data_IF_720928910483
#
_entry.id   IF_720928910483
#
_cell.length_a   1.000
_cell.length_b   1.000
_cell.length_c   1.000
_cell.angle_alpha   90.00
_cell.angle_beta   90.00
_cell.angle_gamma   90.00
#
_symmetry.space_group_name_H-M   'P 1'
#
loop_
_entity.id
_entity.type
_entity.pdbx_description
1 polymer ?
#
# COMPACT_ATOMS: atom_id res chain seq x y z
N UNK A 1 -24.47 -31.32 15.42
CA UNK A 1 -25.54 -31.77 15.82
C UNK A 1 -27.21 -31.68 14.50
N UNK A 2 -27.38 -30.10 14.69
CA UNK A 2 -28.57 -29.82 14.09
C UNK A 2 -28.71 -29.86 12.66
N UNK A 3 -27.57 -30.40 12.16
CA UNK A 3 -27.53 -30.42 10.32
C UNK A 3 -27.81 -31.90 10.13
N UNK A 4 -27.48 -33.04 11.05
CA UNK A 4 -27.64 -34.36 11.02
C UNK A 4 -29.22 -34.70 11.72
N UNK A 5 -30.11 -34.04 12.21
CA UNK A 5 -30.96 -33.82 12.38
C UNK A 5 -32.00 -33.44 11.49
N UNK A 6 -31.48 -32.37 11.15
CA UNK A 6 -32.57 -31.46 9.44
C UNK A 6 -32.52 -32.69 8.33
N UNK A 7 -30.92 -32.87 8.02
CA UNK A 7 -30.59 -34.05 6.96
C UNK A 7 -31.73 -35.41 6.85
N UNK A 8 -31.64 -35.86 8.26
CA UNK A 8 -32.07 -37.02 8.94
C UNK A 8 -33.68 -36.74 8.39
N UNK A 9 -34.37 -35.77 8.67
CA UNK A 9 -35.84 -35.53 8.43
C UNK A 9 -36.19 -35.37 7.15
N UNK A 10 -35.40 -34.32 6.63
CA UNK A 10 -35.22 -34.10 5.34
C UNK A 10 -35.62 -35.47 4.63
N UNK A 11 -34.64 -36.33 4.30
CA UNK A 11 -34.43 -37.46 3.94
C UNK A 11 -35.59 -38.41 4.27
N UNK A 12 -35.94 -38.55 5.17
CA UNK A 12 -37.39 -39.29 5.85
C UNK A 12 -39.04 -38.87 5.12
N UNK A 13 -38.65 -37.45 4.83
CA UNK A 13 -39.57 -36.82 3.53
C UNK A 13 -39.68 -37.23 2.64
N UNK A 14 -38.53 -36.80 1.64
CA UNK A 14 -38.37 -37.56 0.10
C UNK A 14 -38.94 -38.77 -0.24
N UNK A 15 -38.16 -39.91 1.50
CA UNK A 15 -38.57 -40.96 0.94
C UNK A 15 -39.55 -41.57 1.27
N UNK A 16 -40.79 -40.92 1.78
CA UNK A 16 -41.80 -40.77 1.91
C UNK A 16 -43.02 -40.28 0.90
N UNK A 17 -42.44 -38.95 0.26
CA UNK A 17 -43.48 -38.65 -0.59
C UNK A 17 -42.82 -38.65 -1.77
N UNK A 18 -41.80 -39.26 -2.65
CA UNK A 18 -41.21 -39.38 -3.87
C UNK A 18 -41.03 -40.96 -4.01
N UNK A 19 -40.93 -41.60 -3.02
CA UNK A 19 -40.21 -43.01 -2.40
C UNK A 19 -38.75 -43.52 -2.27
N UNK A 20 -38.65 -45.10 -1.85
CA UNK A 20 -37.44 -45.40 -1.53
C UNK A 20 -36.73 -45.29 0.24
N UNK A 21 -35.82 -45.42 0.05
CA UNK A 21 -35.42 -45.59 1.66
C UNK A 21 -35.13 -44.41 1.82
N UNK A 22 -35.21 -43.84 3.66
CA UNK A 22 -34.38 -42.78 3.82
C UNK A 22 -33.39 -42.35 3.07
N UNK A 23 -32.50 -43.66 3.24
CA UNK A 23 -31.26 -43.67 3.30
C UNK A 23 -30.30 -42.82 2.40
N UNK A 24 -31.13 -43.59 1.05
CA UNK A 24 -30.68 -43.01 -0.17
C UNK A 24 -30.67 -41.95 -0.61
N UNK A 25 -31.71 -41.01 -0.04
CA UNK A 25 -31.99 -39.51 -0.23
C UNK A 25 -30.74 -38.93 1.12
N UNK A 26 -29.96 -39.51 2.19
CA UNK A 26 -29.07 -38.73 3.04
C UNK A 26 -27.84 -38.09 2.50
N UNK A 27 -27.32 -38.70 1.62
CA UNK A 27 -26.42 -37.76 0.70
C UNK A 27 -26.91 -36.57 0.18
N UNK A 28 -28.13 -36.42 -0.74
CA UNK A 28 -28.46 -35.15 -1.39
C UNK A 28 -29.01 -34.33 -0.15
N UNK A 29 -29.41 -34.79 0.84
CA UNK A 29 -30.10 -33.78 2.29
C UNK A 29 -28.59 -33.12 2.98
N UNK A 30 -27.66 -34.58 2.76
CA UNK A 30 -26.44 -33.22 3.62
C UNK A 30 -25.67 -32.24 2.62
N UNK A 31 -25.52 -32.95 1.09
CA UNK A 31 -25.17 -31.88 -0.38
C UNK A 31 -26.11 -30.65 0.03
N UNK A 32 -27.31 -30.52 0.20
CA UNK A 32 -27.92 -29.47 0.16
C UNK A 32 -27.65 -28.53 1.16
N UNK A 33 -28.56 -28.91 2.41
CA UNK A 33 -28.05 -28.43 3.87
C UNK A 33 -26.71 -27.86 4.04
N UNK A 34 -25.79 -28.39 3.75
CA UNK A 34 -24.26 -28.47 3.92
C UNK A 34 -23.39 -27.10 2.30
N UNK A 35 -24.10 -27.31 1.65
CA UNK A 35 -24.66 -26.18 0.39
C UNK A 35 -25.27 -24.74 0.77
N UNK A 36 -26.32 -24.81 1.33
CA UNK A 36 -27.14 -23.69 1.71
C UNK A 36 -26.48 -22.98 2.72
N UNK A 37 -25.71 -24.30 3.50
CA UNK A 37 -25.12 -23.36 4.96
C UNK A 37 -23.86 -22.42 4.43
N UNK A 38 -23.21 -23.07 3.53
CA UNK A 38 -21.31 -22.18 2.87
C UNK A 38 -22.06 -21.61 2.26
N UNK A 39 -23.33 -21.19 1.24
CA UNK A 39 -23.46 -20.00 0.61
C UNK A 39 -24.26 -18.78 1.28
N UNK A 40 -24.98 -19.02 2.58
CA UNK A 40 -25.26 -18.40 3.82
C UNK A 40 -24.25 -17.85 4.49
N UNK A 41 -23.16 -18.36 4.92
CA UNK A 41 -21.79 -17.89 5.90
C UNK A 41 -21.14 -16.94 4.38
N UNK A 42 -20.83 -17.76 3.32
CA UNK A 42 -20.08 -16.56 2.56
C UNK A 42 -20.85 -15.47 1.97
N UNK A 43 -22.41 -15.30 1.71
CA UNK A 43 -23.28 -13.89 1.25
C UNK A 43 -22.90 -13.00 2.36
N UNK A 44 -23.25 -13.91 3.83
CA UNK A 44 -23.08 -13.08 5.44
C UNK A 44 -22.03 -12.29 5.43
N UNK A 45 -20.90 -13.07 5.47
CA UNK A 45 -19.43 -12.54 5.52
C UNK A 45 -19.02 -11.56 4.22
N UNK A 46 -19.70 -11.80 2.95
CA UNK A 46 -19.44 -10.81 1.79
C UNK A 46 -20.15 -9.93 2.05
N UNK A 47 -21.35 -9.69 2.54
CA UNK A 47 -21.94 -8.64 3.03
C UNK A 47 -21.27 -7.42 4.19
N UNK A 48 -20.79 -8.15 5.52
CA UNK A 48 -20.12 -7.76 6.45
C UNK A 48 -18.46 -7.14 5.70
N UNK A 49 -17.86 -7.72 4.67
CA UNK A 49 -16.55 -6.76 3.96
C UNK A 49 -17.68 -5.73 2.77
N UNK A 50 -18.51 -5.93 2.34
CA UNK A 50 -18.76 -4.43 1.68
C UNK A 50 -19.49 -3.66 2.52
N UNK A 51 -19.75 -3.82 3.71
CA UNK A 51 -20.07 -2.61 4.38
C UNK A 51 -18.73 -2.12 5.08
N UNK A 52 -17.49 -2.97 5.62
CA UNK A 52 -16.29 -2.45 5.65
C UNK A 52 -15.99 -1.34 4.60
N UNK A 53 -15.64 -2.21 3.66
CA UNK A 53 -15.16 -1.11 2.60
C UNK A 53 -15.65 -0.17 2.28
N UNK A 54 -17.28 -0.44 2.37
CA UNK A 54 -17.92 1.18 2.37
C UNK A 54 -18.16 2.02 3.42
N UNK A 55 -17.34 1.35 4.46
CA UNK A 55 -16.88 2.58 5.55
C UNK A 55 -15.34 3.17 5.13
N UNK A 56 -15.11 2.49 4.37
CA UNK A 56 -13.61 3.30 3.78
C UNK A 56 -14.25 4.61 2.91
N UNK A 57 -15.38 4.09 1.96
CA UNK A 57 -15.81 5.41 1.45
C UNK A 57 -16.37 6.25 1.86
N UNK A 58 -16.68 6.62 3.26
CA UNK A 58 -17.46 7.48 4.25
C UNK A 58 -16.31 8.80 4.62
N UNK A 59 -16.94 9.50 3.77
CA UNK A 59 -16.17 11.34 3.77
C UNK A 59 -16.17 11.93 5.22
N UNK A 60 -14.96 11.92 6.11
CA UNK A 60 -14.86 12.84 6.91
C UNK A 60 -15.16 14.53 6.97
N UNK A 61 -15.74 15.04 7.75
CA UNK A 61 -16.24 16.18 7.40
C UNK A 61 -15.06 16.99 6.94
N UNK A 62 -13.62 16.61 8.04
CA UNK A 62 -12.35 17.57 8.08
C UNK A 62 -11.85 17.47 6.30
N UNK A 63 -12.11 16.17 5.39
CA UNK A 63 -11.59 15.59 4.27
C UNK A 63 -13.06 15.73 2.99
N UNK A 64 -13.33 16.53 3.24
CA UNK A 64 -15.10 16.52 2.49
C UNK A 64 -14.57 17.39 1.44
N UNK A 65 -13.70 18.83 1.41
CA UNK A 65 -13.80 19.71 0.35
C UNK A 65 -12.55 19.16 -0.61
N UNK A 66 -12.32 19.63 -1.53
CA UNK A 66 -11.90 19.59 -2.87
C UNK A 66 -10.25 20.53 -2.17
N UNK A 67 -9.18 20.11 -2.63
CA UNK A 67 -8.05 20.69 -2.06
C UNK A 67 -7.98 21.63 -3.55
N UNK A 68 -7.39 22.71 -3.35
CA UNK A 68 -7.23 23.67 -3.83
C UNK A 68 -5.73 23.94 -4.39
N UNK A 69 -4.76 23.03 -3.85
CA UNK A 69 -2.88 23.16 -4.39
C UNK A 69 -3.18 22.09 -5.29
N UNK A 70 -2.63 23.00 -6.68
CA UNK A 70 -2.22 22.03 -7.35
C UNK A 70 -0.95 21.15 -7.16
N UNK A 71 -0.78 21.07 -6.55
CA UNK A 71 0.50 19.72 -5.89
C UNK A 71 0.11 18.78 -5.52
N UNK A 72 -1.25 18.62 -5.16
CA UNK A 72 -2.00 17.30 -5.00
C UNK A 72 -2.48 16.88 -5.94
N UNK A 73 -2.89 15.36 -5.89
CA UNK A 73 -4.18 14.63 -6.63
C UNK A 73 -5.60 15.04 -5.91
N UNK A 74 -6.19 14.88 -6.98
CA UNK A 74 -7.66 15.15 -6.57
C UNK A 74 -8.21 16.82 -6.43
N UNK A 75 -7.10 17.64 -6.80
CA UNK A 75 -7.23 19.19 -7.38
C UNK A 75 -8.09 19.45 -8.29
N UNK A 76 -8.47 20.24 -8.13
CA UNK A 76 -9.38 20.70 -9.96
C UNK A 76 -8.15 20.34 -11.39
N UNK A 77 -7.19 20.00 -11.03
CA UNK A 77 -6.02 20.23 -12.11
C UNK A 77 -5.69 19.03 -12.26
N UNK A 78 -6.10 17.95 -10.66
CA UNK A 78 -5.37 16.24 -11.15
C UNK A 78 -6.63 15.46 -12.08
N UNK A 79 -6.16 14.51 -12.63
CA UNK A 79 -6.18 13.56 -13.51
C UNK A 79 -7.04 12.59 -12.82
N UNK A 80 -6.87 12.66 -11.75
CA UNK A 80 -7.32 11.55 -10.63
C UNK A 80 -8.85 12.26 -9.75
N UNK A 81 -9.61 12.22 -10.17
CA UNK A 81 -10.77 12.45 -9.13
C UNK A 81 -11.10 12.44 -7.88
N UNK A 82 -11.22 13.27 -7.07
CA UNK A 82 -11.04 13.77 -5.66
C UNK A 82 -12.28 12.60 -5.32
N UNK A 83 -13.33 12.19 -5.62
CA UNK A 83 -14.49 11.70 -4.98
C UNK A 83 -13.40 9.42 -5.47
N UNK A 84 -12.50 9.12 -6.12
CA UNK A 84 -11.71 8.22 -6.46
C UNK A 84 -10.82 7.98 -5.28
N UNK A 85 -10.16 8.62 -5.00
CA UNK A 85 -9.30 8.92 -3.45
C UNK A 85 -9.88 7.75 -2.13
N UNK A 86 -11.04 7.96 -2.17
CA UNK A 86 -11.27 6.76 -0.97
C UNK A 86 -10.92 7.77 0.45
N UNK A 87 -11.44 7.05 1.64
CA UNK A 87 -10.84 8.48 3.06
C UNK A 87 -9.42 8.21 2.91
N UNK A 88 -8.77 7.44 3.00
CA UNK A 88 -7.00 7.25 3.21
C UNK A 88 -6.69 8.39 2.07
N UNK A 89 -6.59 8.21 0.64
CA UNK A 89 -6.03 9.01 -0.05
C UNK A 89 -6.09 10.56 -0.20
N UNK A 90 -7.89 10.90 0.48
CA UNK A 90 -8.34 12.30 0.64
C UNK A 90 -7.05 12.99 2.03
N UNK A 91 -7.46 11.99 3.28
CA UNK A 91 -6.33 12.37 4.64
C UNK A 91 -5.11 12.63 4.05
N UNK A 92 -4.75 11.50 3.28
CA UNK A 92 -3.40 11.83 2.26
C UNK A 92 -2.90 13.31 1.83
N UNK A 93 -3.79 13.78 0.75
CA UNK A 93 -3.70 14.66 0.07
C UNK A 93 -3.52 16.08 0.21
N UNK A 94 -4.75 15.68 1.61
CA UNK A 94 -4.95 17.54 2.07
C UNK A 94 -4.20 17.47 3.40
N UNK A 95 -3.69 16.65 3.87
CA UNK A 95 -2.75 17.15 4.56
C UNK A 95 -1.26 17.13 4.25
N UNK A 96 -0.83 17.68 3.10
CA UNK A 96 -0.03 17.67 2.39
C UNK A 96 0.55 19.37 3.16
N UNK A 97 2.10 19.35 3.52
CA UNK A 97 1.99 20.50 3.72
C UNK A 97 1.91 21.92 3.19
N UNK A 98 2.04 23.27 3.29
CA UNK A 98 2.25 24.22 2.47
C UNK A 98 3.46 24.95 2.83
N UNK A 99 4.40 25.41 1.69
CA UNK A 99 5.48 26.29 1.88
C UNK A 99 5.11 27.26 2.98
N UNK A 100 3.82 27.71 3.09
CA UNK A 100 3.43 28.57 4.07
C UNK A 100 3.88 28.31 5.65
N UNK A 101 2.76 27.27 5.59
CA UNK A 101 3.08 26.62 7.11
C UNK A 101 4.61 26.19 7.31
N UNK A 102 5.23 25.38 6.53
CA UNK A 102 6.61 24.97 6.42
C UNK A 102 7.24 26.16 7.19
N UNK A 103 7.55 27.40 6.21
CA UNK A 103 8.04 28.44 6.59
C UNK A 103 7.75 29.26 8.23
N UNK A 104 6.43 28.97 8.95
CA UNK A 104 6.19 29.46 10.05
C UNK A 104 6.67 28.46 11.26
N UNK A 105 6.55 27.41 10.89
CA UNK A 105 7.12 26.00 11.97
C UNK A 105 8.89 26.25 11.60
N UNK A 106 9.34 26.57 11.19
CA UNK A 106 11.28 26.89 11.10
C UNK A 106 11.62 28.14 11.13
N UNK A 107 10.71 28.82 10.97
CA UNK A 107 11.17 30.48 11.38
C UNK A 107 11.80 31.00 10.41
N UNK A 108 11.79 30.40 8.89
CA UNK A 108 12.65 30.87 8.01
C UNK A 108 11.61 30.94 6.56
N UNK A 109 11.90 31.49 5.47
CA UNK A 109 11.46 32.04 4.54
C UNK A 109 11.86 31.27 2.74
N UNK A 110 11.16 30.77 1.90
CA UNK A 110 11.56 30.24 0.77
C UNK A 110 11.23 28.76 0.47
N UNK A 111 10.32 27.60 1.56
CA UNK A 111 9.81 26.75 1.55
C UNK A 111 9.05 26.53 0.26
N UNK A 112 9.05 25.51 -0.36
CA UNK A 112 7.93 25.07 -1.47
C UNK A 112 6.67 24.50 -1.02
N UNK A 113 5.53 24.15 -1.76
CA UNK A 113 4.56 23.47 -1.23
C UNK A 113 4.72 22.11 -1.59
N UNK A 114 4.74 21.07 -0.77
CA UNK A 114 4.92 19.79 -0.73
C UNK A 114 3.97 18.81 -2.21
N UNK A 115 4.73 17.92 -2.50
CA UNK A 115 3.47 17.21 -3.46
C UNK A 115 3.17 16.21 -3.05
N UNK A 116 1.91 15.91 -2.77
CA UNK A 116 1.34 14.57 -2.85
C UNK A 116 0.28 13.49 -4.04
N UNK A 117 0.89 12.84 -4.54
CA UNK A 117 0.41 11.79 -5.46
C UNK A 117 -0.11 10.75 -5.08
N UNK A 118 -1.77 10.51 -5.11
CA UNK A 118 -2.67 9.47 -4.82
C UNK A 118 -3.47 8.79 -5.66
N UNK A 119 -3.06 7.84 -6.01
CA UNK A 119 -4.29 7.30 -6.79
C UNK A 119 -5.08 6.00 -6.08
N UNK A 120 -6.48 6.19 -6.11
CA UNK A 120 -7.53 5.46 -5.24
C UNK A 120 -7.78 4.11 -6.58
N UNK A 121 -8.21 3.00 -5.61
CA UNK A 121 -8.51 1.86 -6.18
C UNK A 121 -9.66 1.81 -7.32
N UNK A 122 -10.54 2.85 -7.40
CA UNK A 122 -11.54 3.50 -7.87
C UNK A 122 -11.10 3.97 -8.70
N UNK A 123 -10.13 4.56 -9.06
CA UNK A 123 -9.61 5.81 -9.91
C UNK A 123 -9.38 5.27 -11.37
N UNK A 124 -8.84 3.56 -11.70
CA UNK A 124 -9.00 3.14 -12.30
C UNK A 124 -8.88 1.47 -12.70
N UNK A 125 -9.40 0.82 -13.73
CA UNK A 125 -10.25 -0.77 -13.44
C UNK A 125 -8.79 -1.63 -12.87
N UNK A 126 -7.56 -1.12 -14.00
CA UNK A 126 -6.23 -2.23 -14.10
C UNK A 126 -5.03 -1.41 -13.65
N UNK A 127 -4.14 -2.56 -13.19
CA UNK A 127 -2.84 -2.18 -12.46
C UNK A 127 -2.25 -0.66 -13.08
N UNK A 128 -2.06 -1.39 -14.83
CA UNK A 128 -1.31 -0.55 -15.65
C UNK A 128 -2.25 1.05 -15.75
N UNK A 129 -3.56 1.23 -15.55
CA UNK A 129 -3.87 2.14 -15.74
C UNK A 129 -3.74 3.15 -14.47
N UNK A 130 -3.55 2.67 -13.16
CA UNK A 130 -3.10 3.26 -12.24
C UNK A 130 -2.11 3.76 -12.14
N UNK A 131 -1.34 3.09 -12.26
CA UNK A 131 0.45 3.19 -12.72
C UNK A 131 0.27 4.58 -13.91
N UNK A 132 0.23 4.49 -15.03
CA UNK A 132 -0.40 5.42 -16.00
C UNK A 132 -0.83 6.54 -15.17
N UNK A 133 -1.56 7.18 -14.65
CA UNK A 133 -2.07 7.86 -13.75
C UNK A 133 -1.28 8.12 -12.58
N UNK A 134 -0.84 7.85 -11.80
CA UNK A 134 0.12 8.27 -10.82
C UNK A 134 1.49 9.15 -11.92
N UNK A 135 2.48 8.18 -12.91
CA UNK A 135 3.34 8.78 -13.48
C UNK A 135 2.38 10.26 -14.02
N UNK A 136 1.08 10.30 -14.89
CA UNK A 136 1.07 11.29 -15.61
C UNK A 136 0.73 12.36 -13.93
N UNK A 137 0.55 12.04 -13.23
CA UNK A 137 0.42 13.04 -11.68
C UNK A 137 1.49 13.67 -11.35
N UNK A 138 2.65 12.37 -11.20
CA UNK A 138 4.07 13.26 -10.62
C UNK A 138 4.71 14.08 -12.07
N UNK A 139 4.48 14.37 -12.95
CA UNK A 139 4.84 14.95 -14.36
C UNK A 139 3.61 16.09 -14.23
N UNK A 140 2.76 16.16 -13.68
CA UNK A 140 1.81 16.91 -14.14
C UNK A 140 2.34 18.54 -12.50
N UNK A 141 2.66 17.91 -11.63
CA UNK A 141 2.77 18.28 -10.43
C UNK A 141 4.22 18.78 -9.82
N UNK A 142 5.25 18.11 -11.60
CA UNK A 142 6.40 18.72 -11.04
C UNK A 142 7.32 17.65 -10.35
N UNK A 143 6.94 16.23 -9.92
CA UNK A 143 7.18 15.52 -8.42
C UNK A 143 8.86 15.10 -9.29
N UNK A 144 9.32 14.92 -10.35
CA UNK A 144 10.48 14.61 -10.56
C UNK A 144 11.63 15.75 -10.74
N UNK A 145 11.38 16.50 -10.66
CA UNK A 145 11.98 18.22 -10.49
C UNK A 145 12.71 18.48 -8.63
N UNK A 146 11.92 17.71 -7.99
CA UNK A 146 11.86 17.76 -6.56
C UNK A 146 13.33 16.82 -6.27
N UNK A 147 13.69 17.32 -5.13
CA UNK A 147 15.18 16.77 -4.34
C UNK A 147 15.03 15.46 -3.81
N UNK A 148 13.70 15.22 -3.82
CA UNK A 148 13.14 13.60 -2.84
C UNK A 148 12.02 12.96 -3.39
N UNK A 149 12.11 12.02 -3.51
CA UNK A 149 10.46 11.30 -4.26
C UNK A 149 10.51 10.16 -3.41
N UNK A 150 9.26 10.58 -2.00
CA UNK A 150 9.22 8.74 -1.60
C UNK A 150 8.04 8.36 -2.26
N UNK A 151 8.01 7.07 -2.50
CA UNK A 151 7.37 6.23 -3.05
C UNK A 151 6.43 4.95 -1.77
N UNK A 152 5.78 5.52 -1.78
CA UNK A 152 4.59 4.71 -0.43
C UNK A 152 4.22 3.36 -1.03
N UNK A 153 4.40 2.56 -0.02
CA UNK A 153 3.41 1.29 -0.37
C UNK A 153 2.56 1.23 0.90
N UNK A 154 0.94 1.30 0.58
CA UNK A 154 -0.01 1.86 1.35
C UNK A 154 -0.18 0.96 2.23
N UNK A 155 -0.83 0.39 3.22
CA UNK A 155 -1.84 -0.82 3.92
C UNK A 155 -2.68 -1.22 3.37
N UNK A 156 -3.72 -2.38 3.38
CA UNK A 156 -4.44 -2.89 2.91
C UNK A 156 -5.79 -1.86 2.80
N UNK A 157 -6.27 -1.24 3.64
CA UNK A 157 -7.33 -0.14 3.60
C UNK A 157 -7.07 1.34 2.31
N UNK A 158 -5.53 1.35 1.91
CA UNK A 158 -5.05 2.46 1.34
C UNK A 158 -4.58 3.33 2.38
N UNK A 159 -4.47 3.25 3.74
CA UNK A 159 -3.46 3.74 4.55
C UNK A 159 -2.46 4.20 4.08
N UNK A 160 -1.64 5.37 3.97
CA UNK A 160 -0.38 5.47 3.86
C UNK A 160 0.19 6.84 5.00
N UNK A 161 1.28 6.24 5.88
CA UNK A 161 1.19 7.14 7.03
C UNK A 161 1.45 8.35 6.84
N UNK A 162 0.95 9.52 6.98
CA UNK A 162 1.51 11.22 6.42
C UNK A 162 2.13 11.42 7.62
N UNK A 163 2.10 11.05 8.73
CA UNK A 163 3.18 11.63 9.86
C UNK A 163 4.55 11.52 9.34
N UNK A 164 5.13 10.52 9.06
CA UNK A 164 6.13 10.84 8.56
C UNK A 164 6.78 11.13 7.40
N UNK A 165 6.17 11.24 6.53
CA UNK A 165 5.86 12.04 4.91
C UNK A 165 5.85 13.21 5.24
N UNK A 166 5.00 14.34 6.44
CA UNK A 166 5.02 15.46 7.25
C UNK A 166 6.25 15.31 7.36
N UNK A 167 6.99 14.98 8.48
CA UNK A 167 8.22 15.36 9.05
C UNK A 167 9.48 15.14 7.90
N UNK A 168 9.28 14.73 6.76
CA UNK A 168 10.07 14.74 5.21
C UNK A 168 9.56 16.07 5.01
N UNK A 169 8.60 16.69 4.81
CA UNK A 169 8.41 17.72 3.98
C UNK A 169 8.95 18.73 5.03
N UNK A 170 9.21 18.89 5.93
CA UNK A 170 9.27 20.16 7.48
C UNK A 170 11.11 20.18 6.39
N UNK A 171 11.39 18.93 6.40
CA UNK A 171 12.87 18.62 6.85
C UNK A 171 13.76 19.09 5.20
N UNK A 172 12.95 18.51 4.32
CA UNK A 172 13.16 18.95 2.87
C UNK A 172 12.71 20.76 2.31
N UNK A 173 12.15 21.38 3.54
CA UNK A 173 11.68 22.21 2.98
C UNK A 173 10.40 22.28 2.08
N UNK A 174 9.76 21.58 1.94
CA UNK A 174 8.82 21.12 0.71
C UNK A 174 9.21 20.78 -0.38
N UNK A 175 10.75 20.72 -0.68
CA UNK A 175 11.87 20.15 -2.19
C UNK A 175 11.15 18.96 -1.75
N UNK A 176 10.19 18.50 -2.02
CA UNK A 176 9.70 16.52 -1.88
C UNK A 176 8.50 16.48 -2.28
N UNK A 177 8.36 15.37 -3.08
CA UNK A 177 7.26 14.55 -3.35
C UNK A 177 6.84 13.58 -2.73
N UNK A 178 5.97 12.76 -2.51
CA UNK A 178 5.91 11.36 -2.55
C UNK A 178 4.19 11.18 -3.27
N UNK A 179 4.47 9.61 -3.43
CA UNK A 179 3.18 8.98 -4.62
C UNK A 179 3.01 7.61 -3.49
N UNK A 180 1.45 7.44 -4.00
CA UNK A 180 1.31 5.95 -3.55
C UNK A 180 -0.30 5.48 -4.13
N UNK A 181 0.02 4.34 -4.08
CA UNK A 181 -1.22 3.86 -5.06
C UNK A 181 -1.87 2.71 -4.45
N UNK A 182 -3.39 3.30 -3.90
CA UNK A 182 -4.43 1.77 -3.03
C UNK A 182 -4.27 0.97 -4.16
N UNK A 183 -4.47 -0.09 -3.77
CA UNK A 183 -4.83 -1.91 -3.94
C UNK A 183 -5.38 -2.60 -3.62
N UNK A 184 -6.11 -1.61 -2.28
CA UNK A 184 -7.50 -2.56 -1.32
C UNK A 184 -7.80 -1.48 -0.94
N UNK A 185 -9.94 -1.81 -0.07
CA UNK A 185 -9.97 -0.85 0.99
C UNK A 185 -10.72 -1.78 2.10
N UNK A 186 -9.97 -2.83 2.28
CA UNK A 186 -10.25 -3.93 3.51
C UNK A 186 -9.06 -3.42 4.42
N UNK A 187 -9.41 -3.76 5.79
CA UNK A 187 -8.41 -3.67 6.16
C UNK A 187 -7.25 -4.69 6.27
N UNK A 188 -6.15 -4.32 6.94
CA UNK A 188 -5.05 -5.47 6.35
C UNK A 188 -4.90 -7.08 6.59
N UNK A 189 -5.81 -7.26 7.88
CA UNK A 189 -6.14 -9.06 8.29
C UNK A 189 -7.01 -9.81 7.10
N UNK A 190 -7.58 -8.68 6.26
CA UNK A 190 -8.57 -9.24 5.65
C UNK A 190 -8.12 -9.18 3.77
N UNK A 191 -6.92 -8.14 3.94
CA UNK A 191 -6.49 -7.75 2.59
C UNK A 191 -5.34 -8.78 2.04
N UNK A 192 -4.20 -10.00 2.82
CA UNK A 192 -3.98 -10.94 2.80
C UNK A 192 -3.81 -11.40 1.48
N UNK A 193 -5.10 -11.79 0.77
CA UNK A 193 -5.58 -12.20 -0.39
C UNK A 193 -5.23 -11.55 -1.66
N UNK A 194 -4.55 -10.01 -1.32
CA UNK A 194 -4.60 -9.33 -2.13
C UNK A 194 -2.90 -8.67 -2.40
N UNK A 195 -2.17 -9.35 -1.40
CA UNK A 195 -1.17 -9.05 -1.48
C UNK A 195 0.21 -9.13 -3.09
N UNK A 196 -0.20 -9.94 -3.53
CA UNK A 196 0.32 -10.58 -4.66
C UNK A 196 -0.07 -9.27 -5.98
N UNK A 197 -1.70 -8.74 -5.51
CA UNK A 197 -1.66 -7.90 -6.79
C UNK A 197 -1.28 -6.11 -5.95
N UNK A 198 -0.93 -6.32 -4.58
CA UNK A 198 -0.10 -5.29 -4.31
C UNK A 198 1.57 -5.16 -4.05
N UNK A 199 2.06 -6.21 -4.89
CA UNK A 199 3.49 -6.80 -5.49
C UNK A 199 3.59 -6.49 -6.50
N UNK A 200 2.58 -6.64 -6.98
CA UNK A 200 2.51 -6.31 -8.53
C UNK A 200 2.83 -5.02 -9.45
N UNK A 201 1.38 -4.27 -8.40
CA UNK A 201 1.37 -2.98 -8.58
C UNK A 201 2.47 -1.67 -8.09
N UNK A 202 3.24 -2.23 -7.44
CA UNK A 202 3.84 -1.62 -6.54
C UNK A 202 5.23 -1.69 -7.33
N UNK A 203 5.74 -3.02 -7.63
CA UNK A 203 6.79 -3.45 -8.50
C UNK A 203 6.34 -2.73 -10.18
N UNK A 204 5.45 -2.42 -10.66
CA UNK A 204 5.01 -1.45 -11.72
C UNK A 204 5.43 -0.59 -11.39
N UNK A 205 5.09 0.27 -10.21
CA UNK A 205 5.35 1.86 -10.67
C UNK A 205 6.93 1.91 -10.31
N UNK A 206 7.57 1.55 -9.28
CA UNK A 206 8.57 1.67 -9.29
C UNK A 206 9.35 1.08 -10.95
N UNK A 207 9.25 0.53 -11.89
CA UNK A 207 10.03 0.25 -13.22
C UNK A 207 9.14 1.62 -13.73
N UNK A 208 7.86 1.97 -13.88
CA UNK A 208 7.68 3.03 -14.46
C UNK A 208 8.32 4.79 -14.03
N UNK A 209 8.46 4.60 -12.86
CA UNK A 209 9.03 5.84 -12.27
C UNK A 209 10.91 5.70 -12.36
N UNK A 210 11.48 4.47 -12.56
CA UNK A 210 12.75 4.15 -13.44
C UNK A 210 12.87 4.47 -14.55
N UNK A 211 11.77 4.11 -15.06
CA UNK A 211 11.86 4.72 -16.50
C UNK A 211 11.74 6.34 -17.07
N UNK A 212 11.27 7.19 -16.37
CA UNK A 212 11.13 8.69 -16.46
C UNK A 212 12.70 9.28 -15.81
N UNK A 213 13.12 8.33 -14.66
CA UNK A 213 13.86 9.15 -14.39
C UNK A 213 15.72 8.80 -15.30
N UNK A 214 15.26 7.71 -16.11
CA UNK A 214 16.22 7.22 -17.44
C UNK A 214 16.67 8.19 -18.17
N UNK A 215 15.59 8.84 -18.52
CA UNK A 215 15.16 10.49 -19.72
C UNK A 215 15.40 11.20 -18.96
N UNK A 216 15.98 11.41 -16.93
CA UNK A 216 16.33 13.07 -17.14
C UNK A 216 18.15 12.56 -16.33
N UNK A 217 18.80 13.89 -16.80
CA UNK A 217 20.35 14.18 -16.18
C UNK A 217 20.57 13.36 -15.28
N UNK A 218 21.48 12.51 -14.77
CA UNK A 218 21.58 12.13 -13.26
C UNK A 218 21.63 12.90 -12.75
N UNK A 219 22.12 14.34 -12.74
CA UNK A 219 22.16 15.50 -11.63
C UNK A 219 20.68 16.25 -11.43
N UNK A 220 20.08 15.81 -12.19
CA UNK A 220 18.82 16.61 -11.73
C UNK A 220 17.49 15.38 -11.47
N UNK A 221 17.72 14.07 -10.62
CA UNK A 221 16.64 12.90 -10.63
C UNK A 221 16.67 13.80 -9.29
N UNK A 222 15.49 13.52 -8.60
CA UNK A 222 15.29 12.74 -7.02
C UNK A 222 15.71 12.06 -6.58
N UNK A 223 16.32 12.05 -5.43
CA UNK A 223 16.22 11.26 -4.53
C UNK A 223 15.28 10.27 -3.97
N UNK A 224 14.87 9.06 -4.78
CA UNK A 224 13.82 7.96 -4.23
C UNK A 224 14.16 7.08 -3.15
N UNK A 225 12.87 7.43 -2.30
CA UNK A 225 12.91 7.01 -0.89
C UNK A 225 12.02 5.95 -0.92
N UNK A 226 11.94 4.91 -0.61
CA UNK A 226 10.96 4.03 -0.25
C UNK A 226 10.57 3.87 0.91
N UNK A 227 9.39 3.62 1.30
CA UNK A 227 8.47 4.11 2.62
C UNK A 227 7.16 3.06 2.92
N UNK A 228 6.63 2.14 3.94
CA UNK A 228 6.04 1.64 4.09
C UNK A 228 6.03 0.95 5.32
N UNK A 229 4.89 0.81 5.88
CA UNK A 229 4.70 0.29 7.48
C UNK A 229 3.41 -1.01 7.29
N UNK A 230 3.80 -2.29 8.24
CA UNK A 230 3.34 -3.08 8.66
C UNK A 230 3.30 -3.94 6.72
N UNK A 231 2.15 -4.51 6.82
CA UNK A 231 1.26 -4.47 5.33
C UNK A 231 2.11 -4.09 3.94
N UNK A 232 2.02 -2.86 3.82
CA UNK A 232 2.86 -1.96 3.09
C UNK A 232 4.63 -2.21 3.16
N UNK A 233 4.92 -2.40 4.20
CA UNK A 233 5.97 -2.93 4.21
C UNK A 233 6.27 -4.27 3.64
N UNK A 234 5.53 -5.15 3.53
CA UNK A 234 5.44 -6.11 3.09
C UNK A 234 5.65 -6.54 1.25
N UNK A 235 4.46 -5.71 1.39
CA UNK A 235 3.86 -5.36 -0.22
C UNK A 235 5.73 -5.00 -1.02
N UNK A 236 5.87 -3.56 -0.49
CA UNK A 236 7.06 -2.65 -0.81
C UNK A 236 7.99 -3.85 -1.14
N UNK A 237 8.69 -4.79 -0.04
CA UNK A 237 9.65 -5.08 -0.07
C UNK A 237 9.21 -6.74 -0.64
N UNK A 238 8.33 -7.03 -1.30
CA UNK A 238 8.01 -8.41 -2.51
C UNK A 238 8.31 -8.25 -3.80
N UNK A 239 8.42 -6.66 -4.09
CA UNK A 239 8.79 -6.51 -5.70
C UNK A 239 10.49 -6.63 -5.50
N UNK A 240 10.75 -6.71 -4.34
CA UNK A 240 12.34 -7.33 -4.63
C UNK A 240 13.04 -8.82 -4.89
N UNK A 241 11.33 -9.56 -4.15
CA UNK A 241 12.21 -11.12 -4.14
C UNK A 241 13.02 -11.79 -5.00
N UNK A 242 14.16 -12.43 -5.09
CA UNK A 242 14.83 -12.46 -5.83
C UNK A 242 15.92 -12.12 -6.53
N UNK A 243 16.12 -10.77 -6.04
CA UNK A 243 16.64 -9.61 -7.32
C UNK A 243 17.61 -9.24 -5.84
N UNK A 244 18.10 -9.63 -4.87
CA UNK A 244 18.97 -9.59 -3.75
C UNK A 244 19.10 -7.91 -3.95
N UNK A 245 20.31 -7.50 -3.24
CA UNK A 245 20.21 -5.90 -3.31
C UNK A 245 20.54 -5.25 -4.45
N UNK A 246 20.74 -5.94 -5.23
CA UNK A 246 21.66 -5.05 -6.54
C UNK A 246 20.26 -4.53 -7.31
N UNK A 247 18.92 -5.38 -7.30
CA UNK A 247 17.98 -4.62 -8.00
C UNK A 247 17.17 -2.91 -7.33
N UNK A 248 17.42 -2.70 -6.18
CA UNK A 248 17.86 -1.61 -5.28
C UNK A 248 18.56 -0.22 -6.42
N UNK A 249 19.38 -0.79 -6.80
CA UNK A 249 20.65 0.46 -7.54
C UNK A 249 19.60 0.08 -8.77
N UNK A 250 19.86 -1.09 -9.44
CA UNK A 250 19.19 -1.05 -11.23
C UNK A 250 17.79 -0.78 -11.14
N UNK A 251 16.84 -0.40 -10.23
CA UNK A 251 15.75 0.45 -9.77
C UNK A 251 16.50 1.83 -9.23
N UNK A 252 16.96 2.46 -9.24
CA UNK A 252 17.60 3.75 -8.50
C UNK A 252 16.90 4.00 -7.32
N UNK A 253 17.18 3.41 -6.18
CA UNK A 253 16.86 3.58 -4.87
C UNK A 253 18.07 3.55 -4.16
N UNK A 254 17.58 4.79 -3.57
CA UNK A 254 18.20 5.88 -2.97
C UNK A 254 18.80 5.21 -1.40
N UNK A 255 17.10 5.10 -0.56
CA UNK A 255 16.97 5.25 0.18
C UNK A 255 15.83 3.83 0.18
N UNK A 256 15.65 3.60 1.82
CA UNK A 256 14.03 2.74 2.05
C UNK A 256 14.01 2.53 3.84
N UNK A 257 12.92 2.64 4.20
CA UNK A 257 12.72 2.37 5.33
C UNK A 257 11.28 1.64 5.80
N UNK A 258 11.05 0.66 6.62
CA UNK A 258 10.03 -0.45 5.94
C UNK A 258 10.03 -1.18 7.83
N UNK A 259 9.09 -0.70 8.46
CA UNK A 259 8.35 -0.05 9.84
C UNK A 259 7.55 -1.24 9.97
N UNK A 260 7.84 -2.11 10.81
CA UNK A 260 6.76 -2.85 11.49
C UNK A 260 6.48 -4.46 10.45
N UNK A 261 7.44 -4.75 9.35
CA UNK A 261 7.30 -5.62 8.45
C UNK A 261 7.16 -7.21 9.00
N UNK A 262 5.96 -7.56 8.69
CA UNK A 262 5.16 -8.83 9.16
C UNK A 262 6.47 -9.92 9.14
N UNK A 263 6.41 -10.59 9.58
CA UNK A 263 7.17 -12.37 10.05
C UNK A 263 7.34 -12.98 8.55
N UNK A 264 6.22 -13.04 7.67
CA UNK A 264 6.03 -13.84 6.42
C UNK A 264 6.62 -12.37 5.33
N UNK A 265 7.65 -11.65 5.62
CA UNK A 265 8.57 -10.96 4.47
C UNK A 265 9.01 -12.13 4.25
N UNK A 266 9.05 -12.40 2.05
CA UNK A 266 10.08 -13.23 1.86
C UNK A 266 11.55 -12.64 2.06
N UNK A 267 11.33 -11.20 1.24
CA UNK A 267 12.51 -11.01 0.89
C UNK A 267 13.74 -10.20 2.05
N UNK A 268 13.15 -9.73 2.89
CA UNK A 268 13.90 -9.64 4.30
C UNK A 268 14.61 -10.68 4.58
N UNK A 269 14.32 -12.31 4.39
CA UNK A 269 14.28 -13.53 4.90
C UNK A 269 15.33 -13.75 4.01
N UNK A 270 15.34 -13.38 2.88
CA UNK A 270 16.85 -13.63 1.80
C UNK A 270 17.79 -12.80 2.28
N UNK A 271 17.32 -11.74 2.50
CA UNK A 271 18.50 -10.59 3.45
C UNK A 271 19.31 -11.38 4.14
N UNK A 272 18.88 -11.93 4.77
CA UNK A 272 19.32 -12.12 6.22
C UNK A 272 19.91 -13.83 6.17
N UNK A 273 19.45 -14.56 5.10
CA UNK A 273 19.66 -15.70 5.01
C UNK A 273 21.03 -15.57 4.34
N UNK A 274 21.51 -14.41 3.58
CA UNK A 274 22.70 -14.00 2.64
C UNK A 274 23.04 -14.95 1.55
N UNK A 275 23.82 -14.28 0.85
CA UNK A 275 24.38 -15.18 -0.61
C UNK A 275 24.34 -14.11 -1.46
N UNK A 276 24.81 -15.03 -2.99
CA UNK A 276 25.34 -13.99 -3.76
C UNK A 276 24.17 -12.82 -4.11
N UNK A 277 25.01 -11.86 -4.62
CA UNK A 277 24.20 -10.53 -5.49
C UNK A 277 23.21 -10.24 -3.98
N UNK A 278 23.67 -10.65 -2.66
CA UNK A 278 23.33 -9.49 -1.15
C UNK A 278 24.64 -8.72 -0.65
N UNK A 279 24.76 -7.95 -0.33
CA UNK A 279 25.61 -6.53 -0.06
C UNK A 279 25.27 -6.43 1.38
N UNK A 280 25.67 -6.91 2.66
CA UNK A 280 25.00 -6.67 4.16
C UNK A 280 25.45 -6.36 4.69
N UNK A 281 26.28 -5.03 3.73
CA UNK A 281 26.45 -3.80 4.88
C UNK A 281 25.82 -2.17 4.21
N UNK A 282 24.77 -2.62 3.47
CA UNK A 282 23.65 -1.70 2.59
C UNK A 282 22.66 -1.44 3.16
N UNK A 283 22.03 -2.58 4.53
CA UNK A 283 21.13 -2.42 5.15
C UNK A 283 21.10 -3.23 6.56
N UNK A 284 20.16 -2.78 6.96
CA UNK A 284 19.80 -2.53 8.54
C UNK A 284 18.82 -3.14 9.39
N UNK A 285 18.62 -4.26 10.45
CA UNK A 285 17.65 -4.63 10.98
C UNK A 285 17.43 -3.84 12.90
N UNK A 286 16.51 -3.11 13.10
CA UNK A 286 16.77 -2.20 14.18
C UNK A 286 15.66 -2.64 15.01
N UNK A 287 15.28 -3.05 16.72
CA UNK A 287 13.99 -2.42 17.09
C UNK A 287 14.00 -1.33 17.82
N UNK A 288 15.02 -0.19 17.81
CA UNK A 288 14.94 0.85 17.65
C UNK A 288 16.13 2.00 16.90
N UNK A 289 15.75 3.46 17.31
CA UNK A 289 16.62 4.09 16.62
C UNK A 289 18.12 3.99 17.24
N UNK A 290 17.83 3.95 18.47
CA UNK A 290 18.97 4.03 19.39
C UNK A 290 20.18 3.01 18.98
N UNK A 291 19.74 1.75 18.77
CA UNK A 291 20.37 0.98 17.96
C UNK A 291 21.06 1.19 17.13
N UNK A 292 20.47 1.83 15.67
CA UNK A 292 20.79 2.43 14.75
C UNK A 292 22.04 3.48 14.75
N UNK A 293 21.74 4.82 16.14
CA UNK A 293 22.81 5.49 16.77
C UNK A 293 24.48 4.83 17.19
N UNK A 294 23.90 4.45 17.85
CA UNK A 294 24.96 3.20 18.24
C UNK A 294 26.15 2.90 17.26
N UNK A 295 25.80 2.44 16.08
CA UNK A 295 26.77 2.20 15.07
C UNK A 295 27.69 2.89 14.99
N UNK A 296 29.10 2.30 14.64
CA UNK A 296 30.16 3.66 14.03
C UNK A 296 29.49 4.03 12.75
N UNK A 297 30.48 5.40 12.80
CA UNK A 297 29.74 6.27 11.48
C UNK A 297 29.93 5.75 10.48
N UNK A 298 31.03 5.13 10.17
CA UNK A 298 31.01 4.17 8.48
C UNK A 298 29.99 3.58 8.59
N UNK A 299 29.43 2.91 9.61
CA UNK A 299 28.55 1.27 9.29
C UNK A 299 26.91 2.56 9.06
N UNK A 300 26.55 3.52 9.55
CA UNK A 300 25.90 4.01 9.47
C UNK A 300 25.59 5.15 7.96
N UNK A 301 26.77 5.30 7.51
CA UNK A 301 26.52 5.76 6.48
C UNK A 301 26.70 5.32 5.14
N UNK A 302 26.60 3.69 5.43
CA UNK A 302 26.49 2.67 4.59
C UNK A 302 25.40 2.16 4.60
N UNK A 303 24.44 2.04 5.56
CA UNK A 303 23.41 1.81 5.48
C UNK A 303 22.39 2.44 4.80
N UNK A 304 22.00 2.18 3.93
CA UNK A 304 20.55 2.59 2.79
C UNK A 304 19.47 2.23 3.41
N UNK A 305 19.51 0.91 3.85
CA UNK A 305 17.59 0.23 3.94
C UNK A 305 17.50 -0.21 5.19
N UNK A 306 16.67 0.37 6.05
CA UNK A 306 16.63 -0.08 7.30
C UNK A 306 14.87 -0.99 7.46
N UNK A 307 14.85 -1.72 7.92
CA UNK A 307 14.20 -2.28 8.78
C UNK A 307 13.85 -2.00 10.38
N UNK A 308 13.25 -1.50 10.76
CA UNK A 308 12.48 -1.11 11.75
C UNK A 308 11.19 -1.63 12.32
N UNK A 309 11.71 -2.35 13.47
CA UNK A 309 10.84 -3.84 14.14
C UNK A 309 10.28 -3.43 15.16
#
# INVERSE_FOLDING_TARGET
MAERKAARASASYLGRHIGGPAVAWMPLTHAVIGGSLGLGVRTAFGRVLSKIAASNRRTEVRYADLPDAPTVSGSPESGVAFGDLGLQGRRFVIEASSGEQIDEVLGETGAMDAIRVYVGVESADTVEERVSLAIEELNRTGAFDRSVLIVGSPAGTGYFNYIPVEAAEYLARGDIASVAIQYGSLPSTLSVGKIPLAIEQHGALLRAINSELEQRDPADRPRVVLYGESLGAQTSQGAFVGGGTDILDELRIDRALWAGTPFAGIWRRELLAGGSGIDDTVFGTFASIDEYRNLPQEDREAIRFFFLN
#
